data_IF_988706723523
#
_entry.id   IF_988706723523
#
_cell.length_a   1.000
_cell.length_b   1.000
_cell.length_c   1.000
_cell.angle_alpha   90.00
_cell.angle_beta   90.00
_cell.angle_gamma   90.00
#
_symmetry.space_group_name_H-M   'P 1'
#
loop_
_entity.id
_entity.type
_entity.pdbx_description
1 polymer ?
#
# COMPACT_ATOMS: atom_id res chain seq x y z
N UNK A 1 1.96 16.48 1.21
CA UNK A 1 1.57 16.85 0.08
C UNK A 1 2.26 18.22 -0.43
N UNK A 2 2.38 19.41 0.42
CA UNK A 2 3.13 20.46 0.34
C UNK A 2 4.28 20.31 -0.41
N UNK A 3 5.47 19.50 0.11
CA UNK A 3 6.88 19.17 -0.67
C UNK A 3 6.60 18.72 -2.26
N UNK A 4 5.55 18.00 -2.10
CA UNK A 4 5.31 17.02 -3.15
C UNK A 4 4.85 18.20 -4.56
N UNK A 5 3.96 18.85 -4.02
CA UNK A 5 3.41 20.33 -5.18
C UNK A 5 4.46 21.20 -5.68
N UNK A 6 5.06 21.54 -4.31
CA UNK A 6 6.62 22.69 -4.76
C UNK A 6 7.44 21.81 -6.10
N UNK A 7 7.69 20.40 -5.22
CA UNK A 7 8.57 19.46 -6.37
C UNK A 7 8.42 19.54 -7.50
N UNK A 8 7.21 19.44 -8.13
CA UNK A 8 6.40 19.35 -9.28
C UNK A 8 6.58 20.91 -10.07
N UNK A 9 6.41 21.42 -9.02
CA UNK A 9 6.02 22.71 -9.73
C UNK A 9 7.54 23.24 -10.31
N UNK A 10 8.84 23.09 -9.72
CA UNK A 10 10.06 23.61 -9.88
C UNK A 10 10.59 22.56 -10.89
N UNK A 11 9.99 21.13 -11.08
CA UNK A 11 10.49 20.04 -11.68
C UNK A 11 9.88 20.37 -12.91
N UNK A 12 8.99 21.20 -13.61
CA UNK A 12 8.50 21.73 -14.68
C UNK A 12 6.91 20.69 -14.85
N UNK A 13 7.05 19.98 -14.08
CA UNK A 13 5.55 19.22 -13.98
C UNK A 13 4.36 19.72 -12.96
N UNK A 14 3.58 20.77 -13.29
CA UNK A 14 3.13 21.57 -11.93
C UNK A 14 2.03 21.36 -11.81
N UNK A 15 0.84 21.45 -10.67
CA UNK A 15 -0.25 20.62 -10.58
C UNK A 15 -1.54 20.12 -11.50
N UNK A 16 -1.49 21.15 -12.28
CA UNK A 16 -2.23 20.90 -13.34
C UNK A 16 -1.75 19.15 -14.99
N UNK A 17 -0.50 18.89 -14.45
CA UNK A 17 -0.21 17.92 -14.99
C UNK A 17 -0.85 16.27 -14.39
N UNK A 18 -1.07 15.71 -15.59
CA UNK A 18 -1.91 14.27 -15.02
C UNK A 18 -0.68 13.44 -14.20
N UNK A 19 0.42 13.62 -14.44
CA UNK A 19 1.36 12.82 -13.04
C UNK A 19 0.75 13.50 -11.87
N UNK A 20 1.19 14.59 -11.69
CA UNK A 20 0.85 15.01 -10.35
C UNK A 20 -0.49 14.85 -10.22
N UNK A 21 -1.84 14.98 -10.88
CA UNK A 21 -3.11 14.56 -10.34
C UNK A 21 -3.26 13.19 -9.85
N UNK A 22 -2.65 12.05 -11.03
CA UNK A 22 -2.34 10.59 -10.59
C UNK A 22 -1.67 10.63 -9.00
N UNK A 23 -0.88 11.30 -8.75
CA UNK A 23 -0.25 10.98 -7.54
C UNK A 23 -0.88 11.60 -6.74
N UNK A 24 -1.68 12.66 -6.59
CA UNK A 24 -2.42 13.45 -5.72
C UNK A 24 -3.44 12.10 -5.50
N UNK A 25 -4.26 12.04 -6.37
CA UNK A 25 -5.29 11.08 -6.47
C UNK A 25 -4.98 9.67 -5.50
N UNK A 26 -3.83 9.13 -5.54
CA UNK A 26 -3.00 7.91 -5.02
C UNK A 26 -3.05 8.31 -3.44
N UNK A 27 -2.45 9.79 -3.10
CA UNK A 27 -2.48 9.84 -1.65
C UNK A 27 -3.97 10.21 -1.06
N UNK A 28 -4.39 10.57 -1.72
CA UNK A 28 -5.94 11.09 -1.00
C UNK A 28 -6.93 9.33 -0.79
N UNK A 29 -6.43 8.35 -1.74
CA UNK A 29 -6.97 7.08 -1.41
C UNK A 29 -5.80 6.54 -0.53
N UNK A 30 -5.10 6.50 -0.10
CA UNK A 30 -4.04 5.77 0.76
C UNK A 30 -4.23 6.74 1.84
N UNK A 31 -4.28 7.67 2.37
CA UNK A 31 -4.88 8.56 3.28
C UNK A 31 -6.12 7.81 4.18
N UNK A 32 -7.09 7.89 3.12
CA UNK A 32 -8.65 7.21 3.78
C UNK A 32 -7.94 5.59 4.27
N UNK A 33 -7.78 4.95 3.74
CA UNK A 33 -6.48 3.49 3.80
C UNK A 33 -5.77 3.34 5.25
N UNK A 34 -4.87 4.66 5.46
CA UNK A 34 -4.04 4.63 5.81
C UNK A 34 -3.84 5.45 7.16
N UNK A 35 -5.06 6.34 7.54
CA UNK A 35 -5.19 7.35 8.73
C UNK A 35 -5.80 6.99 9.46
N UNK A 36 -5.63 7.10 11.02
CA UNK A 36 -6.87 6.68 11.91
C UNK A 36 -6.92 8.37 12.73
N UNK A 37 -8.14 8.31 13.75
CA UNK A 37 -8.29 8.97 14.73
C UNK A 37 -7.33 8.62 16.19
N UNK A 38 -6.59 9.16 16.33
CA UNK A 38 -5.93 8.44 17.78
C UNK A 38 -6.33 9.63 18.77
N UNK A 39 -6.23 9.55 20.01
CA UNK A 39 -6.58 10.69 21.35
C UNK A 39 -5.89 11.76 20.75
N UNK A 40 -4.85 11.68 20.43
CA UNK A 40 -3.50 13.35 20.04
C UNK A 40 -3.83 14.07 18.57
N UNK A 41 -4.39 12.82 17.74
CA UNK A 41 -4.19 12.96 16.48
C UNK A 41 -5.58 12.84 15.38
N UNK A 42 -5.90 13.70 15.27
CA UNK A 42 -7.41 13.05 13.97
C UNK A 42 -7.10 12.47 12.65
N UNK A 43 -6.21 12.82 12.01
CA UNK A 43 -5.00 12.52 10.79
C UNK A 43 -3.96 11.00 11.15
N UNK A 44 -4.10 11.04 12.48
CA UNK A 44 -2.71 9.93 12.35
C UNK A 44 -2.79 9.03 11.39
N UNK A 45 -1.63 9.01 10.66
CA UNK A 45 -1.26 8.09 9.52
C UNK A 45 -0.49 6.90 10.47
N UNK A 46 -1.33 5.36 10.40
CA UNK A 46 -1.02 4.20 10.59
C UNK A 46 -0.20 3.40 9.50
N UNK A 47 0.43 3.79 8.54
CA UNK A 47 1.06 3.37 7.50
C UNK A 47 2.65 4.30 7.22
N UNK A 48 3.78 3.78 6.78
CA UNK A 48 4.57 4.28 6.07
C UNK A 48 4.55 4.68 4.89
N UNK A 49 5.21 5.56 4.59
CA UNK A 49 5.28 5.62 2.52
C UNK A 49 6.71 6.44 2.50
N UNK A 50 7.56 5.19 1.26
CA UNK A 50 8.57 5.98 0.73
C UNK A 50 8.08 6.48 -0.62
N UNK A 51 8.30 7.61 -0.94
CA UNK A 51 8.02 8.17 -2.31
C UNK A 51 9.07 8.35 -3.00
N UNK A 52 9.62 7.50 -3.94
CA UNK A 52 10.45 7.52 -4.88
C UNK A 52 10.52 8.69 -6.26
N UNK A 53 10.87 9.84 -6.37
CA UNK A 53 10.40 10.77 -7.52
C UNK A 53 11.57 10.67 -8.59
N UNK A 54 11.47 10.06 -9.59
CA UNK A 54 12.76 9.96 -10.44
C UNK A 54 12.49 11.12 -11.43
N UNK A 55 13.49 12.02 -11.65
CA UNK A 55 13.86 13.17 -12.31
C UNK A 55 14.76 12.77 -13.10
N UNK A 56 14.38 12.89 -14.66
CA UNK A 56 15.04 13.02 -15.50
C UNK A 56 15.62 14.38 -16.31
N UNK A 57 16.47 15.09 -17.09
CA UNK A 57 16.87 16.02 -17.36
C UNK A 57 16.02 17.06 -16.72
N UNK A 58 16.24 17.20 -15.52
CA UNK A 58 14.94 18.21 -15.17
C UNK A 58 13.80 18.09 -15.37
N UNK A 59 13.18 17.29 -15.53
CA UNK A 59 11.80 16.77 -15.40
C UNK A 59 11.54 15.61 -14.72
N UNK A 60 10.52 15.09 -14.18
CA UNK A 60 10.09 14.61 -13.39
C UNK A 60 9.03 13.87 -14.41
N UNK A 61 9.97 12.05 -13.93
CA UNK A 61 9.91 11.32 -15.19
C UNK A 61 8.96 10.43 -14.28
N UNK A 62 8.86 9.80 -12.99
CA UNK A 62 8.36 8.85 -12.70
C UNK A 62 8.10 9.11 -10.75
N UNK A 63 7.19 8.61 -10.53
CA UNK A 63 6.86 8.38 -9.32
C UNK A 63 6.52 6.75 -8.44
N UNK A 64 6.94 6.50 -7.65
CA UNK A 64 6.72 5.24 -6.81
C UNK A 64 6.60 5.36 -5.48
N UNK A 65 5.79 4.73 -5.06
CA UNK A 65 4.79 4.65 -3.72
C UNK A 65 5.46 3.49 -3.12
N UNK A 66 6.45 3.38 -2.12
CA UNK A 66 6.43 1.98 -1.43
C UNK A 66 5.48 2.50 0.02
N UNK A 67 4.60 1.50 0.37
CA UNK A 67 3.86 1.09 1.50
C UNK A 67 4.65 0.35 2.40
N UNK A 68 4.80 0.64 3.85
CA UNK A 68 5.79 -0.20 4.71
C UNK A 68 4.84 0.44 6.30
N UNK A 69 4.86 -0.73 6.98
CA UNK A 69 3.94 -0.92 8.08
C UNK A 69 2.75 -0.15 8.41
N UNK A 70 2.06 -1.11 7.48
CA UNK A 70 0.63 -0.99 7.90
C UNK A 70 0.05 -1.58 9.60
N UNK A 71 -0.51 -0.79 10.35
CA UNK A 71 -1.06 -1.31 11.31
C UNK A 71 -2.37 -1.91 11.42
N UNK A 72 -1.71 -3.51 11.26
CA UNK A 72 -3.00 -4.23 10.63
C UNK A 72 -3.34 -4.78 11.92
N UNK A 73 -3.05 -4.36 13.17
CA UNK A 73 -3.82 -4.87 14.52
C UNK A 73 -4.85 -4.25 14.58
N UNK A 74 -5.21 -2.79 14.10
CA UNK A 74 -6.09 -1.93 14.38
C UNK A 74 -7.43 -1.87 13.70
N UNK A 75 -7.20 -3.44 12.73
CA UNK A 75 -8.60 -3.44 11.87
C UNK A 75 -8.93 -4.53 12.13
N UNK A 76 -8.28 -5.34 13.42
CA UNK A 76 -9.76 -5.64 13.78
C UNK A 76 -9.61 -5.46 15.75
N UNK A 77 -8.66 -4.54 16.06
CA UNK A 77 -8.52 -4.02 17.57
C UNK A 77 -8.24 -2.89 17.57
N UNK A 78 -9.21 -1.86 17.17
CA UNK A 78 -8.66 -0.31 17.54
C UNK A 78 -8.56 -0.33 19.24
N UNK A 79 -7.70 0.66 19.54
CA UNK A 79 -7.18 1.27 20.59
C UNK A 79 -8.46 1.36 21.55
N UNK A 80 -9.47 1.77 22.26
CA UNK A 80 -10.20 2.45 23.31
C UNK A 80 -9.96 3.84 23.09
N UNK A 81 -11.00 4.91 22.90
CA UNK A 81 -11.09 5.85 22.70
C UNK A 81 -10.62 6.30 21.28
N UNK A 82 -9.94 5.38 20.50
CA UNK A 82 -9.45 5.83 18.91
C UNK A 82 -10.06 5.49 18.05
N UNK A 83 -10.34 5.81 16.91
CA UNK A 83 -11.17 5.23 15.97
C UNK A 83 -10.45 4.55 14.78
N UNK A 84 -10.84 3.16 14.32
CA UNK A 84 -10.40 2.42 13.19
C UNK A 84 -10.27 3.35 11.73
N UNK A 85 -9.44 2.51 11.15
CA UNK A 85 -9.04 3.51 9.91
C UNK A 85 -10.13 4.11 8.94
N UNK A 86 -10.10 5.51 8.96
CA UNK A 86 -11.22 6.09 8.24
C UNK A 86 -11.66 6.14 7.34
N UNK A 87 -11.39 4.93 6.29
CA UNK A 87 -11.98 4.52 5.31
C UNK A 87 -13.26 3.82 5.24
N UNK A 88 -13.34 2.94 6.87
CA UNK A 88 -14.72 2.39 7.17
C UNK A 88 -15.67 3.14 7.30
N UNK A 89 -15.53 4.78 7.70
CA UNK A 89 -16.55 5.69 8.37
C UNK A 89 -17.13 6.06 6.98
N UNK A 90 -15.86 6.43 6.75
CA UNK A 90 -16.18 6.60 5.37
C UNK A 90 -17.24 6.44 4.12
N UNK A 91 -16.83 4.97 4.25
CA UNK A 91 -17.47 4.42 3.59
C UNK A 91 -19.32 3.73 3.84
N UNK A 92 -19.44 3.90 5.16
CA UNK A 92 -20.25 3.61 5.78
C UNK A 92 -21.31 5.32 5.60
N UNK A 93 -20.83 6.48 5.71
CA UNK A 93 -21.84 7.30 5.39
C UNK A 93 -22.17 7.42 4.05
N UNK A 94 -20.79 7.52 2.82
CA UNK A 94 -20.94 7.80 1.70
C UNK A 94 -21.38 6.45 0.44
N UNK A 95 -21.84 5.36 1.04
CA UNK A 95 -22.61 4.38 -0.19
C UNK A 95 -24.23 4.61 0.07
N UNK A 96 -24.40 4.61 -1.07
CA UNK A 96 -26.25 4.88 -1.48
C UNK A 96 -26.79 3.15 -1.45
N UNK A 97 -27.66 3.62 -1.44
CA UNK A 97 -28.75 2.58 -0.72
C UNK A 97 -28.84 1.03 -1.34
N UNK A 98 -28.60 1.46 -2.77
CA UNK A 98 -28.19 0.43 -3.62
C UNK A 98 -26.62 -0.83 -3.45
N UNK A 99 -25.95 0.29 -3.25
CA UNK A 99 -24.69 0.11 -2.71
C UNK A 99 -24.56 -0.95 -1.79
N UNK A 100 -25.36 -0.21 -0.44
CA UNK A 100 -25.54 -0.52 0.76
C UNK A 100 -25.97 -2.74 0.54
N UNK A 101 -27.19 -2.47 -0.11
CA UNK A 101 -27.91 -3.38 -0.53
C UNK A 101 -26.92 -4.71 -1.26
N UNK A 102 -25.87 -4.00 -1.97
CA UNK A 102 -25.60 -4.87 -2.99
C UNK A 102 -24.46 -5.14 -1.81
N UNK A 103 -23.85 -4.76 -1.31
CA UNK A 103 -22.85 -5.04 -0.04
C UNK A 103 -23.36 -5.59 1.01
N UNK A 104 -24.37 -6.45 1.60
CA UNK A 104 -25.08 -6.63 2.58
C UNK A 104 -24.62 -5.58 3.74
N UNK A 105 -24.74 -4.30 3.78
CA UNK A 105 -24.28 -3.54 4.49
C UNK A 105 -25.59 -2.70 4.85
N UNK A 106 -27.33 -2.92 4.96
CA UNK A 106 -28.03 -2.29 4.91
C UNK A 106 -28.22 -2.97 6.83
N UNK A 107 -28.59 -1.49 7.05
CA UNK A 107 -29.08 -1.41 8.99
C UNK A 107 -27.39 -1.75 9.41
N UNK A 108 -26.07 -1.54 9.14
CA UNK A 108 -24.93 -1.87 9.73
C UNK A 108 -24.78 -0.57 10.10
N UNK A 109 -23.94 0.21 11.04
CA UNK A 109 -23.84 1.37 11.44
C UNK A 109 -22.16 0.94 12.35
N UNK A 110 -21.29 2.06 12.56
CA UNK A 110 -20.34 2.17 13.32
C UNK A 110 -21.18 1.78 14.88
N UNK A 111 -21.49 1.29 15.39
CA UNK A 111 -21.87 1.42 16.68
C UNK A 111 -22.47 -0.68 16.54
N UNK A 112 -22.72 -1.18 15.33
CA UNK A 112 -23.15 -2.32 15.79
C UNK A 112 -22.23 -3.39 14.57
N UNK A 113 -21.55 -2.91 14.27
CA UNK A 113 -19.77 -3.20 13.58
C UNK A 113 -18.72 -3.39 14.76
N UNK A 114 -18.25 -4.65 15.01
CA UNK A 114 -17.33 -5.19 16.24
C UNK A 114 -15.94 -4.59 16.14
N UNK A 115 -15.82 -4.79 15.15
CA UNK A 115 -14.02 -3.64 14.55
C UNK A 115 -14.53 -2.40 14.47
N UNK A 116 -15.09 -1.64 14.72
CA UNK A 116 -15.57 -0.05 14.60
C UNK A 116 -16.51 -0.15 16.16
N UNK A 117 -17.17 -0.75 16.53
CA UNK A 117 -17.50 -0.73 17.99
C UNK A 117 -16.71 -0.72 19.34
N UNK A 118 -15.46 -1.39 19.37
CA UNK A 118 -14.00 -1.32 20.00
C UNK A 118 -13.72 -0.05 20.38
N UNK A 119 -13.73 0.70 19.42
CA UNK A 119 -13.43 2.20 19.47
C UNK A 119 -14.27 3.61 19.72
N UNK A 120 -13.60 4.75 19.30
CA UNK A 120 -14.51 6.02 18.82
C UNK A 120 -15.58 5.70 17.60
N UNK A 121 -16.49 5.22 18.04
CA UNK A 121 -18.14 5.57 16.92
C UNK A 121 -18.31 6.51 16.83
N UNK A 122 -17.99 7.52 17.02
CA UNK A 122 -18.94 9.22 16.74
C UNK A 122 -17.89 9.16 15.16
N UNK A 123 -19.13 9.65 14.75
CA UNK A 123 -18.75 10.29 13.10
C UNK A 123 -19.52 11.57 12.83
N UNK A 124 -19.17 12.30 11.87
CA UNK A 124 -19.81 13.13 10.92
C UNK A 124 -19.88 13.05 9.83
N UNK A 125 -21.58 12.34 9.63
CA UNK A 125 -21.82 11.71 8.57
C UNK A 125 -21.56 12.65 7.01
N UNK A 126 -21.87 14.21 7.43
CA UNK A 126 -21.76 14.82 5.74
C UNK A 126 -20.32 15.06 5.36
N UNK A 127 -19.14 14.74 6.53
CA UNK A 127 -18.25 15.33 6.23
C UNK A 127 -17.44 14.32 5.61
N UNK A 128 -17.81 13.08 6.18
CA UNK A 128 -17.46 11.31 6.02
C UNK A 128 -18.18 11.20 4.34
N UNK A 129 -19.11 11.74 4.32
CA UNK A 129 -19.86 11.32 2.99
C UNK A 129 -19.22 11.83 1.67
N UNK A 130 -18.68 13.16 1.49
CA UNK A 130 -18.04 14.11 0.80
C UNK A 130 -16.62 13.59 0.79
N UNK A 131 -15.83 13.14 1.57
CA UNK A 131 -14.77 12.07 1.43
C UNK A 131 -15.23 11.66 1.06
N UNK A 132 -15.73 10.68 0.97
CA UNK A 132 -15.94 9.47 0.21
C UNK A 132 -16.14 9.32 -0.74
N UNK A 133 -16.93 10.64 -1.71
CA UNK A 133 -16.97 10.78 -2.75
C UNK A 133 -16.05 11.27 -3.40
N UNK A 134 -14.99 11.91 -2.92
CA UNK A 134 -13.65 12.13 -3.35
C UNK A 134 -12.94 10.92 -3.64
N UNK A 135 -13.10 10.27 -2.56
CA UNK A 135 -12.03 8.54 -2.51
C UNK A 135 -12.43 7.98 -3.79
N UNK A 136 -14.04 7.73 -3.70
CA UNK A 136 -14.57 7.44 -5.33
C UNK A 136 -13.75 7.65 -6.44
N UNK A 137 -13.88 9.03 -6.52
CA UNK A 137 -12.85 9.54 -7.83
C UNK A 137 -12.16 9.34 -7.79
N UNK A 138 -11.33 9.41 -7.44
CA UNK A 138 -9.54 9.00 -6.88
C UNK A 138 -9.69 8.21 -7.46
N UNK A 139 -9.84 6.65 -6.78
CA UNK A 139 -9.82 5.40 -7.52
C UNK A 139 -10.54 5.44 -8.54
N UNK A 140 -11.17 6.07 -9.54
CA UNK A 140 -11.92 6.30 -10.74
C UNK A 140 -11.01 6.48 -11.67
N UNK A 141 -9.52 7.70 -11.27
CA UNK A 141 -8.55 7.87 -11.52
C UNK A 141 -7.67 7.40 -11.91
N UNK A 142 -7.53 6.48 -10.76
CA UNK A 142 -6.24 5.16 -10.74
C UNK A 142 -6.97 4.01 -11.63
N UNK A 143 -7.94 4.48 -12.37
CA UNK A 143 -8.52 2.81 -13.15
C UNK A 143 -8.92 1.80 -11.83
N UNK A 144 -8.71 2.34 -10.88
CA UNK A 144 -8.90 0.96 -9.83
C UNK A 144 -11.22 0.64 -9.70
N UNK A 145 -11.43 -0.34 -10.23
CA UNK A 145 -13.13 -0.38 -10.13
C UNK A 145 -13.38 -0.41 -8.46
N UNK A 146 -13.91 0.62 -8.45
CA UNK A 146 -14.50 0.67 -6.77
C UNK A 146 -15.36 -0.16 -6.58
N UNK A 147 -16.33 -0.81 -7.14
CA UNK A 147 -16.76 -2.13 -6.10
C UNK A 147 -15.69 -3.42 -5.54
N UNK A 148 -14.89 -3.28 -6.20
CA UNK A 148 -13.91 -4.33 -5.93
C UNK A 148 -12.82 -3.91 -4.93
N UNK A 149 -13.04 -2.93 -4.41
CA UNK A 149 -12.34 -2.32 -3.19
C UNK A 149 -13.23 -2.84 -2.17
N UNK A 150 -14.76 -1.66 -2.21
CA UNK A 150 -15.56 -1.51 -1.29
C UNK A 150 -16.18 -2.85 -0.94
N UNK A 151 -16.16 -4.12 -2.03
CA UNK A 151 -16.45 -5.60 -1.64
C UNK A 151 -15.67 -6.42 -0.29
N UNK A 152 -14.21 -5.59 -0.70
CA UNK A 152 -13.37 -6.65 -0.21
C UNK A 152 -13.29 -5.70 1.77
N UNK A 153 -13.67 -4.64 1.78
CA UNK A 153 -13.74 -3.44 2.88
C UNK A 153 -15.23 -3.96 3.83
N UNK A 154 -16.64 -3.99 2.88
CA UNK A 154 -17.13 -4.94 3.90
C UNK A 154 -17.09 -6.13 4.52
N UNK A 155 -16.75 -7.06 3.37
CA UNK A 155 -16.38 -8.07 3.94
C UNK A 155 -15.23 -8.04 5.26
N UNK A 156 -14.61 -7.18 5.33
CA UNK A 156 -14.09 -7.06 6.49
C UNK A 156 -14.30 -6.53 7.59
N UNK A 157 -15.52 -5.56 7.52
CA UNK A 157 -16.52 -5.11 8.75
C UNK A 157 -17.14 -6.33 9.15
N UNK A 158 -17.99 -7.21 8.38
CA UNK A 158 -18.78 -8.03 8.58
C UNK A 158 -18.65 -9.30 9.08
N UNK A 159 -17.04 -10.20 8.24
CA UNK A 159 -16.19 -11.00 9.14
C UNK A 159 -16.04 -10.49 10.58
N UNK A 160 -16.08 -9.29 11.02
CA UNK A 160 -16.09 -9.28 12.98
C UNK A 160 -16.79 -9.35 13.79
N UNK A 161 -18.37 -9.46 12.84
CA UNK A 161 -19.47 -9.53 13.58
C UNK A 161 -19.92 -11.26 13.62
N UNK A 162 -19.06 -11.99 13.10
CA UNK A 162 -19.05 -13.48 12.99
C UNK A 162 -18.16 -14.15 14.70
N UNK A 163 -18.89 -14.78 15.19
CA UNK A 163 -18.53 -15.27 16.65
C UNK A 163 -18.48 -16.75 16.63
N UNK A 164 -17.09 -17.12 16.59
CA UNK A 164 -16.94 -19.11 17.05
C UNK A 164 -16.85 -19.06 18.44
N UNK A 165 -18.10 -20.06 18.85
CA UNK A 165 -18.37 -20.65 19.94
C UNK A 165 -18.06 -22.15 20.09
N UNK A 166 -17.97 -23.04 21.25
CA UNK A 166 -18.26 -24.44 21.24
C UNK A 166 -19.85 -24.44 21.53
N UNK A 167 -20.05 -25.48 21.28
CA UNK A 167 -21.82 -25.99 21.57
C UNK A 167 -22.06 -26.87 22.52
N UNK A 168 -20.86 -27.31 23.37
CA UNK A 168 -20.35 -27.86 24.25
C UNK A 168 -20.49 -29.38 24.54
N UNK A 169 -20.55 -29.95 22.42
CA UNK A 169 -20.05 -31.14 22.33
C UNK A 169 -19.09 -31.39 21.31
N UNK A 170 -17.91 -30.14 21.65
CA UNK A 170 -16.80 -30.10 21.13
C UNK A 170 -16.86 -29.95 19.31
N UNK A 171 -17.94 -29.09 19.00
CA UNK A 171 -17.81 -28.79 17.46
C UNK A 171 -17.83 -27.23 17.61
N UNK A 172 -17.48 -26.89 16.63
CA UNK A 172 -17.15 -25.39 16.44
C UNK A 172 -18.77 -24.95 15.83
N UNK A 173 -19.20 -23.75 15.94
CA UNK A 173 -20.24 -23.22 15.55
C UNK A 173 -20.40 -21.51 15.50
N UNK A 174 -20.76 -20.80 14.27
CA UNK A 174 -20.94 -19.46 14.06
C UNK A 174 -21.53 -19.20 14.23
N UNK A 175 -21.61 -17.78 15.41
CA UNK A 175 -22.62 -17.06 15.58
C UNK A 175 -22.42 -15.90 14.73
N UNK A 176 -23.78 -15.69 13.92
CA UNK A 176 -23.68 -14.58 12.90
C UNK A 176 -23.41 -15.40 11.14
N UNK A 177 -24.07 -16.40 11.47
CA UNK A 177 -23.90 -17.32 9.98
C UNK A 177 -24.26 -16.54 8.36
N UNK A 178 -25.54 -15.54 9.08
CA UNK A 178 -25.30 -14.49 7.92
C UNK A 178 -24.62 -13.64 7.68
N UNK A 179 -24.03 -13.18 8.22
CA UNK A 179 -22.87 -12.42 8.10
C UNK A 179 -21.77 -12.86 7.24
N UNK A 180 -21.45 -14.71 8.22
CA UNK A 180 -20.55 -15.44 6.85
C UNK A 180 -20.72 -15.68 5.64
N UNK A 181 -22.08 -16.07 5.59
CA UNK A 181 -22.54 -16.13 3.88
C UNK A 181 -22.44 -14.84 3.20
N UNK A 182 -22.75 -14.03 3.84
CA UNK A 182 -22.30 -12.54 3.09
C UNK A 182 -21.10 -11.82 3.06
N UNK A 183 -20.09 -12.33 3.63
CA UNK A 183 -18.66 -12.55 3.27
C UNK A 183 -18.07 -13.33 2.43
N UNK A 184 -19.00 -14.42 2.58
CA UNK A 184 -18.32 -15.65 1.49
C UNK A 184 -18.53 -15.37 0.15
N UNK A 185 -20.64 -14.64 0.05
CA UNK A 185 -20.28 -13.82 -1.68
C UNK A 185 -19.78 -12.94 -1.84
N UNK A 186 -19.53 -12.18 -0.99
CA UNK A 186 -18.59 -10.81 -1.49
C UNK A 186 -17.23 -10.61 -1.99
N UNK A 187 -16.70 -12.31 -0.92
CA UNK A 187 -15.39 -12.30 -1.74
C UNK A 187 -15.60 -13.61 -2.82
N UNK A 188 -16.64 -14.13 -3.64
CA UNK A 188 -17.03 -14.97 -4.28
C UNK A 188 -16.10 -16.55 -4.35
N UNK A 189 -16.74 -16.76 -2.59
CA UNK A 189 -16.16 -18.27 -2.61
C UNK A 189 -17.91 -18.93 -1.89
N UNK A 190 -17.63 -20.29 -1.80
CA UNK A 190 -18.73 -20.83 -0.92
C UNK A 190 -18.41 -21.15 0.48
N UNK A 191 -19.73 -21.00 1.11
CA UNK A 191 -19.95 -20.37 2.31
C UNK A 191 -18.87 -21.43 3.49
N UNK A 192 -19.30 -23.40 2.43
CA UNK A 192 -18.48 -24.39 3.37
C UNK A 192 -17.19 -23.91 2.89
N UNK A 193 -16.83 -23.54 1.81
CA UNK A 193 -15.19 -23.64 1.95
C UNK A 193 -14.46 -22.25 2.75
N UNK A 194 -15.15 -21.43 2.95
CA UNK A 194 -14.96 -20.21 4.04
C UNK A 194 -14.91 -20.76 5.46
N UNK A 195 -16.14 -21.18 5.54
CA UNK A 195 -16.30 -22.06 7.38
C UNK A 195 -15.35 -22.76 7.31
N UNK A 196 -14.74 -23.90 6.88
CA UNK A 196 -13.81 -24.74 7.11
C UNK A 196 -12.94 -24.33 7.01
N UNK A 197 -12.33 -23.13 6.05
CA UNK A 197 -10.84 -22.56 6.07
C UNK A 197 -10.75 -21.66 7.32
N UNK A 198 -11.80 -21.01 8.20
CA UNK A 198 -11.62 -20.93 9.46
C UNK A 198 -11.63 -21.93 10.33
N UNK A 199 -12.43 -22.82 10.47
CA UNK A 199 -12.67 -23.90 11.25
C UNK A 199 -11.61 -25.08 11.16
N UNK A 200 -10.89 -25.42 10.51
CA UNK A 200 -9.46 -25.97 9.93
C UNK A 200 -8.42 -26.02 10.24
N UNK A 201 -7.78 -26.44 10.27
CA UNK A 201 -6.12 -26.31 10.30
C UNK A 201 -5.77 -27.58 9.93
N UNK A 202 -4.56 -27.57 8.91
CA UNK A 202 -3.79 -28.39 8.22
C UNK A 202 -2.21 -28.22 8.36
N UNK A 203 -1.68 -29.18 9.74
CA UNK A 203 -0.14 -28.70 9.75
C UNK A 203 0.74 -30.34 9.64
N UNK A 204 2.03 -30.06 9.81
CA UNK A 204 2.78 -30.89 9.22
C UNK A 204 3.51 -31.31 10.28
N UNK A 205 2.96 -32.85 10.80
CA UNK A 205 3.52 -33.79 12.41
C UNK A 205 4.51 -34.69 11.68
N UNK A 206 5.64 -34.95 11.96
CA UNK A 206 6.58 -35.34 12.07
C UNK A 206 7.23 -36.37 12.77
N UNK A 207 6.66 -37.23 12.93
CA UNK A 207 6.73 -38.45 14.10
C UNK A 207 7.68 -39.97 13.29
N UNK A 208 8.48 -39.92 13.88
CA UNK A 208 10.03 -40.93 13.49
C UNK A 208 10.50 -40.90 12.52
N UNK A 209 10.37 -39.97 11.76
CA UNK A 209 11.01 -39.13 10.24
C UNK A 209 10.06 -38.80 9.80
N UNK A 210 8.77 -39.53 9.42
CA UNK A 210 8.21 -39.37 8.40
C UNK A 210 7.45 -38.38 8.72
N UNK A 211 7.13 -37.62 7.77
CA UNK A 211 6.39 -35.77 8.08
C UNK A 211 5.02 -36.78 7.03
N UNK A 212 3.87 -36.18 8.00
CA UNK A 212 2.82 -36.18 7.31
C UNK A 212 1.54 -34.96 7.65
N UNK A 213 0.71 -34.55 6.90
CA UNK A 213 -0.21 -33.36 6.60
C UNK A 213 -1.61 -34.36 7.20
N UNK A 214 -1.38 -33.35 8.39
CA UNK A 214 -2.59 -34.06 9.58
C UNK A 214 -3.37 -32.21 9.38
N UNK A 215 -4.80 -33.28 9.45
CA UNK A 215 -6.36 -31.65 9.03
C UNK A 215 -6.95 -31.96 10.73
N UNK A 216 -7.20 -31.02 11.49
CA UNK A 216 -7.68 -30.87 12.91
C UNK A 216 -8.52 -29.61 12.30
N UNK A 217 -9.50 -30.34 13.41
CA UNK A 217 -10.64 -29.00 13.87
C UNK A 217 -10.21 -28.13 14.86
N UNK A 218 -10.34 -27.10 14.28
CA UNK A 218 -10.17 -25.55 15.36
C UNK A 218 -10.72 -25.73 16.74
N UNK A 219 -10.79 -25.31 17.95
CA UNK A 219 -11.53 -25.00 18.90
C UNK A 219 -12.11 -23.23 18.31
N UNK A 220 -12.97 -22.86 19.16
CA UNK A 220 -13.44 -21.60 18.58
C UNK A 220 -12.55 -20.49 19.39
N UNK A 221 -11.43 -20.29 20.03
CA UNK A 221 -10.50 -19.95 20.46
C UNK A 221 -9.86 -19.10 18.95
N UNK A 222 -8.77 -20.50 18.21
CA UNK A 222 -8.04 -20.72 17.21
C UNK A 222 -9.15 -20.13 15.96
N UNK A 223 -10.28 -20.79 16.02
CA UNK A 223 -11.27 -20.09 14.70
C UNK A 223 -11.50 -18.57 14.89
N UNK A 224 -11.84 -18.03 15.59
CA UNK A 224 -12.07 -16.71 16.51
C UNK A 224 -10.26 -15.89 15.89
N UNK A 225 -9.38 -16.46 16.15
CA UNK A 225 -7.76 -16.14 15.55
C UNK A 225 -7.73 -15.62 13.93
N UNK A 226 -8.28 -17.06 13.52
CA UNK A 226 -8.16 -17.12 12.45
C UNK A 226 -8.95 -16.03 11.09
N UNK A 227 -9.73 -15.90 11.90
CA UNK A 227 -11.17 -14.95 11.11
C UNK A 227 -10.48 -13.61 11.36
N UNK A 228 -10.10 -13.31 12.52
CA UNK A 228 -9.46 -11.51 12.79
C UNK A 228 -7.89 -12.03 11.85
N UNK A 229 -7.06 -12.89 11.55
CA UNK A 229 -6.17 -13.18 11.12
C UNK A 229 -5.97 -12.54 9.39
N UNK A 230 -7.54 -13.41 8.85
CA UNK A 230 -8.62 -13.17 7.45
C UNK A 230 -8.22 -11.81 7.13
N UNK A 231 -9.50 -10.98 8.14
CA UNK A 231 -9.75 -9.48 8.01
C UNK A 231 -8.63 -8.62 7.97
N UNK A 232 -7.16 -8.66 8.64
CA UNK A 232 -6.25 -8.27 8.33
C UNK A 232 -5.48 -8.63 6.98
N UNK A 233 -5.65 -10.20 6.78
CA UNK A 233 -4.97 -9.66 6.02
C UNK A 233 -5.59 -9.40 4.25
N UNK A 234 -7.33 -9.50 4.48
CA UNK A 234 -7.83 -9.09 3.36
C UNK A 234 -7.34 -8.13 3.54
N UNK A 235 -7.81 -6.94 4.30
CA UNK A 235 -7.29 -5.29 4.28
C UNK A 235 -5.86 -5.17 3.59
N UNK A 236 -4.64 -5.79 4.33
CA UNK A 236 -3.13 -5.31 3.75
C UNK A 236 -3.45 -5.75 2.57
N UNK A 237 -3.70 -7.21 1.72
CA UNK A 237 -3.77 -7.03 0.39
C UNK A 237 -4.23 -5.98 -0.17
N UNK A 238 -5.11 -5.67 0.06
CA UNK A 238 -6.27 -4.40 -0.60
C UNK A 238 -5.18 -3.19 -0.64
N UNK A 239 -5.41 -2.78 0.60
CA UNK A 239 -3.71 -1.80 0.13
C UNK A 239 -3.00 -1.67 -0.59
N UNK A 240 -2.38 -2.75 -0.70
CA UNK A 240 -1.17 -3.58 -1.26
C UNK A 240 -1.13 -3.61 -2.53
N UNK A 241 -2.22 -4.06 -2.68
CA UNK A 241 -2.88 -4.00 -4.29
C UNK A 241 -3.06 -2.63 -5.39
N UNK A 242 -3.73 -1.83 -4.41
CA UNK A 242 -4.22 -0.21 -4.54
C UNK A 242 -2.91 0.49 -4.82
N UNK A 243 -1.84 0.29 -3.94
CA UNK A 243 -0.47 0.76 -3.97
C UNK A 243 0.41 0.48 -5.43
N UNK A 244 0.08 -0.80 -5.78
CA UNK A 244 0.59 -1.48 -6.69
C UNK A 244 -0.08 -1.09 -7.98
N UNK A 245 -1.09 -0.48 -8.23
CA UNK A 245 -1.96 -0.11 -9.38
C UNK A 245 -1.82 1.08 -9.24
N UNK A 246 -1.66 2.08 -8.53
CA UNK A 246 -1.07 3.61 -8.52
C UNK A 246 0.24 3.26 -8.61
N UNK A 247 1.21 2.48 -8.76
CA UNK A 247 2.51 2.98 -9.36
C UNK A 247 2.48 2.07 -10.77
N UNK A 248 1.32 1.51 -10.96
CA UNK A 248 1.03 0.49 -12.65
C UNK A 248 0.60 1.96 -13.80
N UNK A 249 0.73 3.17 -13.26
CA UNK A 249 0.43 3.84 -14.79
C UNK A 249 1.56 3.87 -15.87
N UNK A 250 0.83 3.33 -16.92
CA UNK A 250 1.65 3.46 -18.28
C UNK A 250 0.80 5.12 -18.70
N UNK A 251 2.30 5.77 -19.13
CA UNK A 251 1.58 6.89 -19.82
C UNK A 251 0.90 6.89 -20.87
N UNK A 252 0.06 7.11 -20.95
CA UNK A 252 -1.03 7.73 -22.53
C UNK A 252 -0.12 8.36 -23.24
N UNK A 253 0.45 7.89 -24.31
CA UNK A 253 1.32 9.03 -25.12
C UNK A 253 2.73 8.07 -25.09
N UNK A 254 3.52 7.21 -24.54
CA UNK A 254 4.58 6.73 -25.05
C UNK A 254 3.86 5.57 -26.36
N UNK A 255 3.59 5.85 -27.34
CA UNK A 255 4.04 5.25 -29.22
C UNK A 255 5.42 5.87 -29.01
N UNK A 256 6.60 5.05 -28.56
CA UNK A 256 7.66 4.68 -28.93
C UNK A 256 7.98 3.30 -27.90
N UNK A 257 8.09 2.39 -28.60
CA UNK A 257 9.08 1.20 -28.64
C UNK A 257 8.98 -0.02 -27.36
N UNK A 258 8.20 -0.70 -28.42
CA UNK A 258 8.36 -1.88 -27.34
C UNK A 258 9.80 -2.41 -26.85
N UNK A 259 9.70 -2.87 -25.85
CA UNK A 259 10.19 -4.44 -25.68
C UNK A 259 9.96 -4.82 -23.79
N UNK A 260 8.78 -5.76 -24.21
CA UNK A 260 8.44 -6.55 -23.17
C UNK A 260 9.59 -7.37 -22.26
N UNK A 261 10.02 -7.38 -21.10
CA UNK A 261 10.68 -8.43 -20.11
C UNK A 261 9.92 -8.65 -19.09
N UNK A 262 8.80 -9.39 -18.36
CA UNK A 262 9.01 -10.11 -17.60
C UNK A 262 9.95 -11.05 -17.24
N UNK A 263 10.85 -11.04 -16.60
CA UNK A 263 11.31 -12.32 -16.06
C UNK A 263 12.02 -12.47 -14.52
N UNK A 264 11.38 -12.81 -13.99
CA UNK A 264 11.44 -13.45 -12.83
C UNK A 264 12.39 -14.60 -12.98
N UNK A 265 14.02 -14.92 -12.89
CA UNK A 265 14.57 -16.25 -12.52
C UNK A 265 15.49 -15.77 -11.51
N UNK A 266 15.43 -16.55 -10.96
CA UNK A 266 16.68 -17.07 -9.67
C UNK A 266 17.79 -17.73 -10.06
N UNK A 267 18.93 -17.30 -9.48
CA UNK A 267 19.84 -18.46 -8.73
C UNK A 267 20.85 -19.14 -9.76
N UNK A 268 21.74 -18.90 -10.31
CA UNK A 268 22.66 -20.06 -10.50
C UNK A 268 24.31 -20.07 -11.05
N UNK A 269 25.06 -19.81 -10.00
CA UNK A 269 26.39 -20.29 -10.16
C UNK A 269 26.76 -21.05 -10.92
N UNK A 270 27.42 -20.99 -11.80
CA UNK A 270 28.55 -22.06 -12.29
C UNK A 270 29.28 -20.88 -13.42
N UNK A 271 30.19 -21.11 -13.50
CA UNK A 271 31.33 -20.59 -14.62
C UNK A 271 32.24 -21.71 -14.58
N UNK A 272 32.35 -23.00 -15.81
CA UNK A 272 33.04 -23.48 -16.30
C UNK A 272 33.09 -23.77 -17.72
N UNK A 273 34.47 -22.91 -17.94
CA UNK A 273 35.34 -23.48 -18.77
C UNK A 273 35.16 -24.30 -19.89
N UNK A 274 36.08 -23.26 -21.01
CA UNK A 274 36.44 -24.19 -22.24
C UNK A 274 35.30 -24.21 -23.42
N UNK A 275 35.34 -23.92 -24.98
CA UNK A 275 36.81 -24.05 -25.64
C UNK A 275 36.37 -23.16 -27.16
N UNK A 276 37.54 -23.13 -27.32
CA UNK A 276 37.65 -22.18 -28.86
C UNK A 276 37.55 -23.13 -30.30
N UNK A 277 36.52 -22.68 -31.27
CA UNK A 277 37.32 -22.96 -32.53
C UNK A 277 36.94 -21.55 -33.24
N UNK A 278 38.08 -21.35 -34.03
CA UNK A 278 38.21 -20.11 -35.24
C UNK A 278 38.13 -20.58 -37.08
N UNK A 279 36.87 -20.05 -37.73
CA UNK A 279 37.60 -19.70 -38.42
C UNK A 279 37.29 -18.04 -39.19
N UNK A 280 38.48 -17.87 -40.00
CA UNK A 280 38.53 -16.78 -40.34
C UNK A 280 37.73 -16.14 -42.04
N UNK A 281 37.92 -14.80 -42.39
CA UNK A 281 37.62 -14.14 -43.92
C UNK A 281 37.61 -12.66 -43.42
N UNK A 282 38.53 -11.72 -43.71
CA UNK A 282 38.30 -10.79 -43.74
C UNK A 282 37.47 -9.96 -44.88
N UNK A 283 36.75 -8.56 -44.32
CA UNK A 283 36.76 -7.84 -45.22
C UNK A 283 36.67 -6.21 -44.27
N UNK A 284 37.19 -5.17 -45.22
CA UNK A 284 37.75 -4.01 -44.71
C UNK A 284 36.19 -3.06 -44.74
N UNK A 285 35.78 -2.57 -43.26
CA UNK A 285 34.17 -1.69 -43.24
C UNK A 285 33.89 -2.38 -42.00
N UNK A 286 34.42 -1.98 -40.49
CA UNK A 286 33.53 -2.09 -39.68
C UNK A 286 34.37 -0.89 -38.58
N UNK A 287 34.49 0.23 -38.76
CA UNK A 287 35.05 1.12 -37.67
C UNK A 287 33.95 1.93 -36.97
N UNK A 288 32.76 2.20 -38.17
CA UNK A 288 31.36 2.49 -37.61
C UNK A 288 30.38 2.15 -36.65
N UNK A 289 30.27 1.05 -36.65
CA UNK A 289 29.66 0.03 -35.59
C UNK A 289 30.10 0.07 -34.18
N UNK A 290 31.40 0.17 -33.47
CA UNK A 290 31.74 0.37 -32.31
C UNK A 290 32.34 1.48 -32.01
N UNK A 291 31.73 2.49 -33.15
CA UNK A 291 31.82 3.55 -32.75
C UNK A 291 30.79 4.49 -32.29
N UNK A 292 29.46 3.73 -32.68
CA UNK A 292 27.50 4.16 -32.67
C UNK A 292 27.57 3.11 -31.33
N UNK A 293 28.36 1.95 -30.81
CA UNK A 293 27.87 1.55 -29.75
C UNK A 293 28.35 2.17 -28.51
N UNK A 294 29.92 2.66 -28.88
CA UNK A 294 30.14 3.46 -27.83
C UNK A 294 29.72 4.70 -27.66
N UNK A 295 29.02 5.45 -28.76
CA UNK A 295 28.01 6.06 -28.65
C UNK A 295 26.76 6.63 -27.90
N UNK A 296 26.40 5.18 -27.81
CA UNK A 296 25.03 4.51 -27.68
C UNK A 296 24.85 4.36 -25.82
N UNK A 297 26.69 4.04 -25.78
CA UNK A 297 26.88 3.56 -24.19
C UNK A 297 27.36 5.43 -23.43
N UNK A 298 27.68 6.23 -24.22
CA UNK A 298 28.36 7.54 -23.49
C UNK A 298 26.97 8.17 -23.60
N UNK A 299 25.84 7.85 -24.87
CA UNK A 299 24.52 8.84 -24.55
C UNK A 299 23.80 7.95 -22.99
N UNK A 300 23.93 6.48 -23.11
CA UNK A 300 22.87 5.91 -22.17
C UNK A 300 23.84 6.46 -21.08
N UNK A 301 24.81 6.46 -20.44
CA UNK A 301 25.99 6.90 -19.59
C UNK A 301 25.48 8.31 -18.96
N UNK A 302 25.33 9.07 -20.40
CA UNK A 302 25.07 10.67 -20.41
C UNK A 302 23.41 10.97 -19.59
N UNK A 303 22.52 9.78 -20.28
CA UNK A 303 21.09 9.85 -19.61
C UNK A 303 21.45 9.57 -18.18
N UNK A 304 22.05 8.41 -17.81
CA UNK A 304 22.07 7.88 -16.53
C UNK A 304 22.92 8.83 -15.52
N UNK A 305 23.27 9.97 -16.25
CA UNK A 305 24.02 11.07 -15.56
C UNK A 305 23.33 11.93 -15.04
N UNK A 306 21.81 12.61 -16.12
CA UNK A 306 20.92 13.51 -15.57
C UNK A 306 19.82 13.11 -14.78
N UNK A 307 19.80 11.53 -14.82
CA UNK A 307 18.79 10.60 -13.94
C UNK A 307 19.38 11.03 -12.43
N UNK A 308 18.39 11.29 -12.03
CA UNK A 308 18.20 11.60 -10.18
C UNK A 308 16.82 10.94 -9.54
N UNK A 309 17.17 10.67 -8.60
CA UNK A 309 16.02 10.39 -7.49
C UNK A 309 15.90 11.14 -6.28
N UNK A 310 14.89 11.44 -5.44
CA UNK A 310 14.40 12.44 -4.27
C UNK A 310 13.71 11.26 -3.74
N UNK A 311 14.16 10.39 -2.75
CA UNK A 311 13.36 9.91 -1.43
C UNK A 311 12.64 10.53 -0.71
N UNK A 312 11.11 10.39 -0.51
CA UNK A 312 10.71 11.17 0.91
C UNK A 312 10.06 10.12 1.45
N UNK A 313 10.67 10.22 2.26
CA UNK A 313 10.65 8.72 3.99
C UNK A 313 9.56 9.76 4.62
N UNK A 314 7.41 9.31 4.91
CA UNK A 314 7.01 9.46 5.38
C UNK A 314 6.20 8.24 6.37
N UNK A 315 6.95 8.75 8.04
CA UNK A 315 6.58 7.03 9.14
C UNK A 315 5.95 8.12 10.26
N UNK A 316 5.04 7.02 10.54
CA UNK A 316 4.00 7.73 12.02
C UNK A 316 5.03 8.52 12.88
N UNK A 317 4.56 9.07 13.27
CA UNK A 317 5.13 9.70 14.58
C UNK A 317 5.23 8.83 16.02
N UNK A 318 5.75 8.89 16.97
CA UNK A 318 5.88 8.24 18.01
C UNK A 318 4.61 8.51 19.10
N UNK A 319 3.36 8.29 19.11
CA UNK A 319 2.49 8.50 19.86
C UNK A 319 2.41 8.05 21.52
N UNK A 320 3.41 7.15 21.80
CA UNK A 320 3.23 6.79 23.10
C UNK A 320 4.90 6.45 23.63
N UNK A 321 5.44 6.69 24.79
CA UNK A 321 7.21 5.97 25.30
C UNK A 321 6.99 4.65 25.70
N UNK A 322 5.46 4.14 25.99
CA UNK A 322 5.53 2.55 26.44
C UNK A 322 5.72 1.54 25.13
N UNK A 323 5.25 2.38 24.16
CA UNK A 323 5.70 1.65 22.63
C UNK A 323 6.42 2.08 21.63
N UNK A 324 7.15 2.93 22.32
CA UNK A 324 8.55 3.71 21.57
C UNK A 324 9.40 2.55 21.93
N UNK A 325 9.74 1.61 22.19
CA UNK A 325 11.31 1.18 22.48
C UNK A 325 10.52 -0.29 21.84
N UNK A 326 9.21 -0.78 21.56
CA UNK A 326 9.44 -1.77 20.67
C UNK A 326 9.25 -1.20 19.08
N UNK A 327 8.68 -0.10 19.07
CA UNK A 327 8.86 0.93 17.64
C UNK A 327 10.00 1.30 17.26
N UNK A 328 11.11 1.98 18.16
CA UNK A 328 12.48 2.57 17.97
C UNK A 328 13.60 0.94 17.87
N UNK A 329 13.07 -0.26 18.80
CA UNK A 329 14.05 -1.81 17.93
C UNK A 329 13.50 -1.82 16.66
N UNK A 330 12.29 -1.53 15.93
CA UNK A 330 11.66 -2.16 14.46
C UNK A 330 12.29 -0.89 13.46
N UNK A 331 12.68 0.28 14.04
CA UNK A 331 12.87 1.79 13.24
C UNK A 331 14.54 1.64 12.78
N UNK A 332 15.18 1.35 13.58
CA UNK A 332 16.77 1.59 13.91
C UNK A 332 16.36 3.34 14.29
N UNK A 333 17.64 3.90 14.70
CA UNK A 333 17.31 5.37 15.74
C UNK A 333 16.79 6.54 14.76
N UNK A 334 16.63 6.02 13.14
CA UNK A 334 16.25 7.29 12.13
C UNK A 334 15.30 7.65 12.12
N UNK A 335 14.43 7.74 12.75
CA UNK A 335 12.73 8.23 12.22
C UNK A 335 12.57 9.15 12.35
N UNK A 336 12.82 10.15 11.24
CA UNK A 336 12.58 11.31 10.76
C UNK A 336 12.20 11.54 9.84
N UNK A 337 11.27 12.58 8.90
CA UNK A 337 10.80 12.37 7.58
C UNK A 337 12.78 13.00 7.03
N UNK A 338 13.12 11.91 6.37
CA UNK A 338 14.46 12.00 5.87
C UNK A 338 14.52 12.24 3.82
N UNK A 339 14.71 13.25 3.74
CA UNK A 339 14.84 13.43 2.43
C UNK A 339 16.27 13.02 1.57
N UNK A 340 16.29 11.77 1.38
CA UNK A 340 17.70 11.70 0.68
C UNK A 340 17.43 12.14 -0.94
N UNK A 341 18.55 12.35 -1.37
CA UNK A 341 18.86 13.11 -2.81
C UNK A 341 20.31 12.32 -3.20
N UNK A 342 20.14 11.73 -4.27
CA UNK A 342 20.25 11.04 -5.22
C UNK A 342 21.49 11.88 -6.07
N UNK A 343 22.37 12.12 -6.60
CA UNK A 343 23.11 12.90 -7.36
C UNK A 343 22.05 13.64 -8.16
N UNK A 344 22.24 14.99 -8.15
CA UNK A 344 21.41 16.01 -8.92
C UNK A 344 22.06 17.12 -8.73
N UNK A 345 23.01 17.76 -9.04
CA UNK A 345 24.23 18.56 -8.69
C UNK A 345 23.68 20.08 -9.63
N UNK A 346 22.48 20.49 -10.08
CA UNK A 346 22.02 21.45 -10.54
C UNK A 346 20.73 21.26 -9.70
N UNK A 347 20.26 20.50 -9.14
CA UNK A 347 18.71 20.72 -8.63
C UNK A 347 18.99 20.25 -6.86
N UNK A 348 20.07 19.98 -6.64
CA UNK A 348 20.80 20.40 -5.51
C UNK A 348 20.95 21.74 -5.02
N UNK A 349 21.77 22.36 -5.86
CA UNK A 349 21.89 23.97 -6.14
C UNK A 349 20.70 24.71 -5.68
N UNK A 350 19.21 24.45 -5.98
CA UNK A 350 18.23 24.88 -5.97
C UNK A 350 17.57 24.72 -5.05
N UNK A 351 17.44 22.95 -3.92
CA UNK A 351 17.22 22.79 -2.76
C UNK A 351 17.96 23.42 -1.52
N UNK A 352 19.40 23.47 -1.77
CA UNK A 352 20.15 24.11 -1.05
C UNK A 352 20.20 25.34 -0.39
N UNK A 353 19.73 26.29 -2.02
CA UNK A 353 19.56 27.34 -1.72
C UNK A 353 17.58 27.64 -1.24
N UNK A 354 17.21 27.18 -1.53
CA UNK A 354 15.67 26.64 -1.16
C UNK A 354 15.87 26.12 0.62
N UNK A 355 16.66 25.59 0.98
CA UNK A 355 16.83 25.12 2.45
C UNK A 355 17.61 26.47 3.44
N UNK A 356 18.32 26.34 2.58
CA UNK A 356 19.11 28.35 3.00
C UNK A 356 18.01 29.42 3.24
N UNK A 357 17.59 29.33 2.25
CA UNK A 357 15.81 30.69 2.87
C UNK A 357 15.15 30.24 3.40
N UNK A 358 14.35 28.65 3.58
CA UNK A 358 13.37 28.69 4.39
C UNK A 358 13.84 28.35 5.83
N UNK A 359 15.76 28.63 6.28
CA UNK A 359 16.29 28.77 7.18
C UNK A 359 16.55 29.79 7.70
N UNK A 360 16.74 31.03 6.32
CA UNK A 360 16.64 32.27 6.67
C UNK A 360 15.43 32.73 6.82
N UNK A 361 14.64 32.05 6.53
CA UNK A 361 12.51 32.69 6.59
C UNK A 361 12.60 32.21 8.44
N UNK A 362 12.83 31.27 8.73
CA UNK A 362 12.33 30.92 10.31
C UNK A 362 13.61 31.71 11.00
N UNK A 363 14.15 32.64 10.54
CA UNK A 363 15.55 33.03 11.34
C UNK A 363 14.79 34.49 11.57
N UNK A 364 13.28 34.86 10.49
CA UNK A 364 13.70 36.24 10.45
C UNK A 364 11.80 36.66 11.24
N UNK A 365 10.80 35.57 11.40
CA UNK A 365 9.95 35.15 11.79
C UNK A 365 9.58 34.97 13.09
N UNK A 366 10.56 35.65 14.08
CA UNK A 366 10.06 35.94 15.91
C UNK A 366 10.29 37.48 16.36
N UNK A 367 9.10 38.00 16.99
CA UNK A 367 8.97 39.62 16.69
C UNK A 367 10.46 40.50 17.43
#
# INVERSE_FOLDING_TARGET
MLLLRQLFDVAGGGPETDAFKHLAAAFTVLRSLGSAKTSSNSESSRIGHFIEVQVTDGALYRTKIHCYFLDQTRVVHPLPNEKNYHIFYQMLAGLSQEERVKLNLEGYSPTNLQYLMQGDTRQDEAEDAIRFQSWKSCLGLLGIPFMDVVRVLAAVLLLGNVNFADNGSGEVVAKGETELASVARLLGITFSSLFRGITTRTHSETTRGNTQLIKTTCDANIANSIRDSLAKALYCRTVATIVRRANSLKRLGSTLGTLSSDSNDSVHNQAEVASQHASTIGTAGSKSSKSMAALNNAVNIARHATDGSIGILDMFGFEEPKNLRKQIKRFGENAYILIEVHNIQKVKQRIEMFQLYNRLMYLTEEP
#
